data_IF_180136896184
#
_entry.id   IF_180136896184
#
_cell.length_a   1.000
_cell.length_b   1.000
_cell.length_c   1.000
_cell.angle_alpha   90.00
_cell.angle_beta   90.00
_cell.angle_gamma   90.00
#
_symmetry.space_group_name_H-M   'P 1'
#
loop_
_entity.id
_entity.type
_entity.pdbx_description
1 polymer ?
#
# COMPACT_ATOMS: atom_id res chain seq x y z
N UNK A 1 27.05 14.01 8.28
CA UNK A 1 25.89 13.76 8.03
C UNK A 1 26.19 12.76 7.01
N UNK A 2 25.34 11.35 6.84
CA UNK A 2 25.23 10.19 5.51
C UNK A 2 23.73 10.67 4.66
N UNK A 3 23.65 10.02 3.85
CA UNK A 3 22.87 11.26 2.65
C UNK A 3 22.47 9.74 2.09
N UNK A 4 21.11 9.30 2.24
CA UNK A 4 20.26 8.11 1.58
C UNK A 4 19.13 8.26 0.32
N UNK A 5 19.27 8.06 -0.45
CA UNK A 5 17.89 7.62 -1.25
C UNK A 5 17.59 6.41 -1.72
N UNK A 6 15.77 6.28 -1.50
CA UNK A 6 15.53 5.07 -1.40
C UNK A 6 14.21 5.32 -2.12
N UNK A 7 14.73 4.29 -3.63
CA UNK A 7 13.80 4.27 -5.09
C UNK A 7 12.59 3.43 -4.45
N UNK A 8 11.26 3.76 -4.61
CA UNK A 8 10.46 3.22 -5.11
C UNK A 8 8.86 3.15 -6.11
N UNK A 9 9.28 3.67 -6.92
CA UNK A 9 8.15 4.09 -8.31
C UNK A 9 7.12 3.61 -8.52
N UNK A 10 6.62 2.09 -8.10
CA UNK A 10 5.35 1.33 -8.11
C UNK A 10 3.80 1.96 -7.64
N UNK A 11 3.22 0.95 -7.46
CA UNK A 11 1.79 1.04 -6.47
C UNK A 11 2.10 1.76 -5.36
N UNK A 12 0.89 2.38 -4.96
CA UNK A 12 0.68 2.97 -4.02
C UNK A 12 0.61 2.12 -2.67
N UNK A 13 0.08 0.63 -2.36
CA UNK A 13 0.56 0.01 -1.70
C UNK A 13 2.24 -0.39 -1.55
N UNK A 14 3.09 -0.27 -2.53
CA UNK A 14 3.99 -0.78 -2.26
C UNK A 14 5.27 0.32 -2.06
N UNK A 15 4.33 1.84 -2.07
CA UNK A 15 5.27 2.92 -1.58
C UNK A 15 4.95 3.00 0.21
N UNK A 16 4.07 2.70 0.80
CA UNK A 16 3.48 2.49 1.94
C UNK A 16 4.54 1.36 2.54
N UNK A 17 4.64 0.25 1.75
CA UNK A 17 5.31 -0.86 2.70
C UNK A 17 6.62 -0.71 2.72
N UNK A 18 7.30 0.52 1.86
CA UNK A 18 8.78 0.61 1.56
C UNK A 18 8.85 1.84 2.92
N UNK A 19 8.19 2.53 3.09
CA UNK A 19 8.41 3.54 4.14
C UNK A 19 9.45 3.09 5.85
N UNK A 20 8.87 1.46 5.75
CA UNK A 20 9.33 0.91 6.91
C UNK A 20 11.28 0.75 6.51
N UNK A 21 11.13 0.98 5.22
CA UNK A 21 12.90 1.31 5.47
C UNK A 21 13.49 2.73 6.03
N UNK A 22 12.62 3.67 5.55
CA UNK A 22 12.37 5.27 6.35
C UNK A 22 12.50 5.12 7.65
N UNK A 23 11.45 4.27 8.23
CA UNK A 23 11.89 4.07 9.64
C UNK A 23 13.07 3.21 10.04
N UNK A 24 13.20 2.31 9.70
CA UNK A 24 14.54 1.62 9.89
C UNK A 24 15.83 2.37 9.47
N UNK A 25 16.36 3.24 8.88
CA UNK A 25 17.11 4.48 8.47
C UNK A 25 17.12 5.21 9.38
N UNK A 26 15.96 6.12 9.87
CA UNK A 26 15.72 6.73 10.84
C UNK A 26 16.38 6.19 12.51
N UNK A 27 16.20 4.94 12.19
CA UNK A 27 16.32 4.15 13.82
C UNK A 27 17.65 3.98 13.50
N UNK A 28 18.49 3.59 12.81
CA UNK A 28 19.93 3.46 13.05
C UNK A 28 20.91 5.15 12.77
N UNK A 29 20.22 5.70 11.97
CA UNK A 29 20.90 6.92 11.36
C UNK A 29 20.00 7.85 11.37
N UNK A 30 20.21 8.54 12.99
CA UNK A 30 19.11 10.14 13.00
C UNK A 30 19.48 11.04 12.94
N UNK A 31 20.37 11.12 12.49
CA UNK A 31 21.14 12.30 11.83
C UNK A 31 21.18 12.75 10.41
N UNK A 32 20.71 11.06 9.75
CA UNK A 32 21.16 11.18 8.01
C UNK A 32 19.87 11.95 7.49
N UNK A 33 20.70 12.22 6.40
CA UNK A 33 19.08 12.82 5.50
C UNK A 33 18.97 11.78 4.04
N UNK A 34 17.66 11.54 4.58
CA UNK A 34 16.80 11.08 3.99
C UNK A 34 15.96 11.17 2.63
N UNK A 35 16.09 10.88 1.27
CA UNK A 35 15.61 11.36 0.02
C UNK A 35 14.48 9.83 -0.52
N UNK A 36 13.16 10.03 -1.08
CA UNK A 36 12.70 9.02 -1.59
C UNK A 36 11.81 9.73 -2.91
N UNK A 37 12.40 8.72 -3.63
CA UNK A 37 12.15 8.72 -5.22
C UNK A 37 11.00 7.76 -5.48
N UNK A 38 9.41 9.31 -5.47
CA UNK A 38 8.22 8.12 -5.75
C UNK A 38 8.02 8.58 -7.53
N UNK A 39 6.85 7.83 -8.02
CA UNK A 39 5.89 8.12 -9.44
C UNK A 39 5.44 9.36 -8.60
N UNK A 40 4.75 10.04 -9.77
CA UNK A 40 3.84 11.43 -9.84
C UNK A 40 2.58 10.77 -9.46
N UNK A 41 2.23 11.43 -8.34
CA UNK A 41 0.41 11.21 -7.63
C UNK A 41 0.28 9.98 -6.56
N UNK A 42 2.00 9.58 -6.40
CA UNK A 42 2.12 9.12 -4.89
C UNK A 42 2.50 9.98 -3.93
N UNK A 43 3.25 11.05 -4.21
CA UNK A 43 3.86 11.84 -3.45
C UNK A 43 2.92 12.47 -1.94
N UNK A 44 1.84 12.57 -2.23
CA UNK A 44 1.18 12.59 -0.90
C UNK A 44 1.06 11.81 0.29
N UNK A 45 1.41 10.60 0.05
CA UNK A 45 1.66 9.70 1.12
C UNK A 45 2.36 10.12 1.89
N UNK A 46 3.70 10.67 1.59
CA UNK A 46 4.85 11.06 2.30
C UNK A 46 4.96 12.39 2.45
N UNK A 47 3.72 13.35 2.43
CA UNK A 47 3.56 14.90 2.54
C UNK A 47 4.00 14.88 4.51
N UNK A 48 4.56 15.90 4.84
CA UNK A 48 5.28 16.08 6.27
C UNK A 48 5.83 15.24 6.61
N UNK A 49 6.43 13.65 5.91
CA UNK A 49 6.99 12.69 6.98
C UNK A 49 8.20 12.76 7.26
N UNK A 50 7.89 13.22 9.08
CA UNK A 50 9.01 13.44 9.92
C UNK A 50 10.60 13.32 9.62
N UNK A 51 10.84 12.06 9.14
CA UNK A 51 12.32 11.80 8.91
C UNK A 51 12.44 11.69 7.24
N UNK A 52 11.51 11.99 6.56
CA UNK A 52 12.02 12.72 5.08
C UNK A 52 12.81 14.08 5.13
N UNK A 53 14.13 14.35 4.47
CA UNK A 53 14.40 15.40 3.78
C UNK A 53 13.69 15.84 2.76
N UNK A 54 13.46 15.26 1.62
CA UNK A 54 13.23 15.70 0.37
C UNK A 54 11.97 14.49 -0.60
N UNK A 55 10.81 14.35 -1.11
CA UNK A 55 10.71 13.55 -1.87
C UNK A 55 10.94 13.90 -3.24
N UNK A 56 11.69 12.98 -3.84
CA UNK A 56 11.69 13.59 -5.24
C UNK A 56 10.35 13.00 -6.08
N UNK A 57 10.07 13.27 -7.09
CA UNK A 57 9.00 12.99 -7.80
C UNK A 57 9.04 13.07 -9.61
N UNK A 58 8.93 11.25 -9.76
CA UNK A 58 8.91 10.95 -11.31
C UNK A 58 8.00 10.90 -12.05
N UNK A 59 7.77 12.26 -13.12
CA UNK A 59 6.73 11.91 -13.96
C UNK A 59 6.79 10.64 -15.07
N UNK A 60 6.31 9.70 -15.38
CA UNK A 60 6.15 8.97 -16.16
C UNK A 60 5.78 9.00 -17.33
N UNK A 61 3.90 9.95 -17.19
CA UNK A 61 3.57 10.47 -18.54
C UNK A 61 3.77 11.44 -19.53
N UNK A 62 4.60 12.43 -18.80
CA UNK A 62 5.03 13.52 -19.51
C UNK A 62 6.53 13.60 -19.66
N UNK A 63 6.88 13.65 -21.23
CA UNK A 63 8.98 13.72 -21.46
C UNK A 63 9.61 12.76 -20.75
N UNK A 64 8.99 11.42 -20.31
CA UNK A 64 9.38 10.34 -19.41
C UNK A 64 11.12 10.29 -19.31
N UNK A 65 11.55 10.33 -20.94
CA UNK A 65 13.17 10.28 -20.58
C UNK A 65 14.00 11.54 -20.62
N UNK A 66 13.38 12.64 -20.75
CA UNK A 66 13.93 14.18 -20.32
C UNK A 66 13.77 14.56 -18.68
N UNK A 67 12.22 13.82 -17.98
CA UNK A 67 12.52 13.94 -16.82
C UNK A 67 13.46 13.07 -15.73
N UNK A 68 13.64 11.29 -17.02
CA UNK A 68 14.46 10.39 -16.09
C UNK A 68 15.88 11.07 -16.15
N UNK A 69 16.45 11.87 -17.40
CA UNK A 69 17.68 12.69 -17.01
C UNK A 69 18.01 13.78 -16.14
N UNK A 70 16.75 14.12 -16.06
CA UNK A 70 16.83 15.63 -15.08
C UNK A 70 16.96 15.22 -13.64
N UNK A 71 15.96 14.18 -13.31
CA UNK A 71 16.04 13.30 -11.70
C UNK A 71 17.76 12.72 -11.73
N UNK A 72 17.98 11.77 -12.88
CA UNK A 72 19.63 11.34 -12.51
C UNK A 72 20.80 12.51 -12.10
N UNK A 73 20.00 13.41 -12.85
CA UNK A 73 21.18 15.24 -12.73
C UNK A 73 21.06 15.56 -11.57
N UNK A 74 19.62 15.55 -10.92
CA UNK A 74 19.27 16.19 -9.22
C UNK A 74 20.08 14.77 -8.28
N UNK A 75 20.14 13.60 -8.47
CA UNK A 75 20.12 12.35 -8.02
C UNK A 75 21.92 12.80 -7.68
N UNK A 76 22.79 12.73 -9.15
CA UNK A 76 24.10 13.25 -8.77
C UNK A 76 24.78 14.49 -8.29
N UNK A 77 24.02 15.63 -8.72
CA UNK A 77 24.44 17.00 -7.57
C UNK A 77 24.04 16.79 -6.17
N UNK A 78 23.19 15.49 -5.78
CA UNK A 78 22.72 15.62 -4.10
C UNK A 78 24.36 14.50 -3.50
N UNK A 79 24.66 13.86 -4.11
CA UNK A 79 26.06 12.73 -3.59
C UNK A 79 25.87 12.12 -2.74
N UNK A 80 24.82 11.37 -3.00
CA UNK A 80 24.29 10.31 -1.79
C UNK A 80 25.04 9.35 -1.46
N UNK A 81 25.47 8.93 -0.23
CA UNK A 81 26.05 7.59 0.30
C UNK A 81 25.74 6.43 0.03
N UNK A 82 24.22 5.97 0.26
CA UNK A 82 23.96 5.00 -0.51
C UNK A 82 22.43 5.55 -1.49
N UNK A 83 22.12 4.65 -2.28
CA UNK A 83 21.00 4.39 -3.20
C UNK A 83 20.73 3.31 -3.30
N UNK A 84 19.34 3.04 -2.60
CA UNK A 84 18.78 1.89 -2.14
C UNK A 84 17.23 1.71 -3.34
N UNK A 85 17.60 0.81 -4.13
CA UNK A 85 16.12 0.82 -4.95
C UNK A 85 15.52 -0.83 -4.79
N UNK A 86 14.50 -0.54 -4.18
CA UNK A 86 13.63 -1.79 -4.06
C UNK A 86 12.76 -1.98 -5.75
N UNK A 87 12.91 -1.05 -6.57
CA UNK A 87 12.25 -1.66 -7.98
C UNK A 87 13.04 -2.69 -8.47
N UNK A 88 12.54 -3.27 -9.41
CA UNK A 88 13.19 -4.13 -10.43
C UNK A 88 13.77 -3.49 -11.87
N UNK A 89 12.93 -2.70 -12.36
CA UNK A 89 12.77 -2.05 -13.61
C UNK A 89 14.10 -1.51 -13.71
N UNK A 90 14.32 -1.53 -15.23
CA UNK A 90 15.44 -0.92 -16.27
C UNK A 90 15.91 0.75 -15.50
N UNK A 91 14.57 1.22 -16.06
CA UNK A 91 14.59 2.80 -15.77
C UNK A 91 15.12 3.07 -13.85
N UNK A 92 14.93 2.33 -13.25
CA UNK A 92 15.05 2.93 -11.86
C UNK A 92 16.16 2.32 -11.88
N UNK A 93 17.07 1.24 -11.99
CA UNK A 93 18.28 0.35 -12.48
C UNK A 93 19.25 1.67 -12.75
N UNK A 94 18.66 2.68 -14.42
CA UNK A 94 19.65 3.73 -14.86
C UNK A 94 20.22 4.81 -13.78
N UNK A 95 18.74 5.05 -12.84
CA UNK A 95 18.87 6.06 -12.19
C UNK A 95 19.96 5.89 -10.90
N UNK A 96 19.98 4.28 -10.21
CA UNK A 96 20.98 3.49 -9.43
C UNK A 96 22.14 3.54 -10.14
N UNK A 97 22.26 3.21 -10.83
CA UNK A 97 24.01 2.85 -11.37
C UNK A 97 24.55 3.87 -12.07
N UNK A 98 24.07 4.97 -12.39
CA UNK A 98 24.34 6.29 -12.33
C UNK A 98 24.29 7.21 -11.47
N UNK A 99 23.96 6.94 -10.49
CA UNK A 99 23.67 7.84 -9.49
C UNK A 99 24.48 9.03 -9.04
N UNK A 100 26.45 8.38 -9.25
CA UNK A 100 27.43 8.60 -8.50
C UNK A 100 27.32 8.65 -6.92
N UNK A 101 26.24 7.65 -6.52
CA UNK A 101 26.73 7.49 -4.85
C UNK A 101 27.77 6.48 -4.75
N UNK A 102 28.17 6.57 -3.72
CA UNK A 102 29.48 5.79 -2.88
C UNK A 102 29.07 3.86 -2.60
N UNK A 103 27.68 3.94 -2.65
CA UNK A 103 27.23 2.56 -2.56
C UNK A 103 25.69 2.59 -3.19
N UNK A 104 25.86 1.24 -4.09
CA UNK A 104 24.62 1.43 -5.05
C UNK A 104 23.96 0.15 -4.34
N UNK A 105 22.85 -0.01 -3.82
CA UNK A 105 22.36 -1.39 -3.67
C UNK A 105 20.73 -1.42 -4.46
N UNK A 106 20.64 -2.98 -4.63
CA UNK A 106 19.28 -3.34 -4.96
C UNK A 106 18.96 -4.74 -5.60
N UNK A 107 17.77 -5.28 -5.94
CA UNK A 107 17.49 -6.64 -6.04
C UNK A 107 18.39 -7.13 -7.23
N UNK A 108 19.31 -8.37 -7.58
CA UNK A 108 19.49 -9.00 -8.67
C UNK A 108 18.51 -9.21 -9.76
N UNK A 109 17.64 -8.93 -9.41
CA UNK A 109 16.10 -9.04 -10.68
C UNK A 109 16.22 -7.90 -11.49
N UNK A 110 16.69 -6.85 -10.92
CA UNK A 110 16.76 -5.48 -11.62
C UNK A 110 17.80 -5.91 -12.94
N UNK A 111 17.35 -4.85 -14.43
CA UNK A 111 18.31 -5.88 -15.54
C UNK A 111 19.75 -4.93 -15.45
N UNK A 112 19.72 -4.04 -14.47
CA UNK A 112 21.43 -3.37 -14.37
C UNK A 112 21.82 -3.47 -13.04
N UNK A 113 21.30 -4.59 -12.64
CA UNK A 113 21.57 -5.07 -10.91
C UNK A 113 23.51 -5.19 -11.15
N UNK A 114 24.09 -5.61 -12.28
CA UNK A 114 25.39 -5.72 -12.51
C UNK A 114 26.26 -5.09 -12.42
N UNK A 115 25.34 -3.66 -12.60
CA UNK A 115 26.75 -2.16 -12.05
C UNK A 115 26.40 -1.55 -10.71
N UNK A 116 25.47 -2.76 -9.69
CA UNK A 116 25.33 -2.05 -8.26
C UNK A 116 26.84 -2.62 -7.43
N UNK A 117 26.84 -1.70 -6.78
CA UNK A 117 27.88 -1.89 -5.81
C UNK A 117 27.57 -3.01 -5.01
N UNK A 118 26.05 -3.71 -4.28
CA UNK A 118 25.75 -4.59 -3.65
C UNK A 118 24.58 -5.08 -4.13
N UNK A 119 24.44 -5.98 -4.84
CA UNK A 119 22.98 -7.34 -5.31
C UNK A 119 22.43 -8.29 -4.15
N UNK A 120 21.24 -7.76 -3.45
CA UNK A 120 20.87 -8.78 -2.62
C UNK A 120 19.75 -9.38 -3.87
N UNK A 121 20.01 -11.07 -3.49
CA UNK A 121 18.89 -11.88 -3.97
C UNK A 121 17.20 -11.45 -3.42
N UNK A 122 16.40 -11.51 -4.53
CA UNK A 122 15.14 -10.93 -4.52
C UNK A 122 14.37 -12.36 -4.27
N UNK A 123 14.40 -12.20 -2.82
CA UNK A 123 13.89 -14.39 -2.55
C UNK A 123 12.09 -13.71 -2.53
N UNK A 124 11.64 -14.70 -3.38
CA UNK A 124 10.40 -15.10 -3.21
C UNK A 124 10.07 -16.36 -2.35
N UNK A 125 10.68 -16.67 -1.66
CA UNK A 125 10.22 -17.50 -0.42
C UNK A 125 8.73 -17.31 0.23
N UNK A 126 7.82 -18.82 0.17
CA UNK A 126 6.50 -18.43 0.68
C UNK A 126 6.35 -18.20 2.46
N UNK A 127 5.52 -17.26 2.23
CA UNK A 127 5.59 -16.79 3.86
C UNK A 127 6.25 -15.36 3.86
N UNK A 128 7.14 -15.28 3.19
CA UNK A 128 8.60 -14.07 3.44
C UNK A 128 7.68 -12.76 2.94
N UNK A 129 7.27 -11.84 4.18
CA UNK A 129 6.47 -10.53 4.24
C UNK A 129 6.98 -9.73 2.99
N UNK A 130 6.33 -8.53 1.97
CA UNK A 130 7.17 -7.58 1.44
C UNK A 130 8.45 -6.35 2.12
N UNK A 131 7.75 -6.28 3.29
CA UNK A 131 8.62 -5.46 4.42
C UNK A 131 10.08 -5.95 4.65
N UNK A 132 10.24 -7.62 5.00
CA UNK A 132 10.85 -7.77 5.13
C UNK A 132 12.02 -8.16 3.37
N UNK A 133 11.71 -8.61 2.63
CA UNK A 133 12.21 -8.55 0.85
C UNK A 133 12.57 -7.03 1.18
N UNK A 134 12.36 -5.79 1.03
CA UNK A 134 12.66 -4.45 1.39
C UNK A 134 13.83 -4.20 2.29
N UNK A 135 13.49 -4.50 2.99
CA UNK A 135 14.58 -4.53 4.74
C UNK A 135 15.73 -5.48 4.09
N UNK A 136 16.05 -6.71 3.73
CA UNK A 136 16.66 -7.33 2.90
C UNK A 136 18.62 -6.20 1.93
N UNK A 137 17.72 -5.51 1.41
CA UNK A 137 18.43 -3.96 1.13
C UNK A 137 19.04 -3.19 2.02
N UNK A 138 18.77 -3.57 3.43
CA UNK A 138 19.64 -2.16 4.42
C UNK A 138 20.44 -3.48 5.28
N UNK A 139 19.66 -4.89 5.74
CA UNK A 139 20.16 -5.67 6.93
C UNK A 139 21.93 -5.44 6.96
N UNK A 140 22.52 -5.35 5.73
CA UNK A 140 24.04 -5.44 6.30
C UNK A 140 24.85 -3.97 7.26
N UNK A 141 23.74 -2.76 6.95
CA UNK A 141 24.29 -1.84 7.80
C UNK A 141 22.87 -1.22 8.86
N UNK A 142 22.14 -2.49 9.16
CA UNK A 142 21.03 -1.97 10.08
C UNK A 142 21.13 -2.99 11.00
N UNK A 143 19.92 -4.11 11.04
CA UNK A 143 20.16 -5.30 11.96
C UNK A 143 18.96 -6.14 11.00
N UNK A 144 18.69 -7.71 11.26
CA UNK A 144 17.59 -8.47 11.15
C UNK A 144 16.55 -8.36 10.95
N UNK A 145 15.55 -7.25 11.75
CA UNK A 145 14.49 -7.33 11.68
C UNK A 145 13.87 -5.99 10.80
N UNK A 146 13.17 -6.33 9.46
CA UNK A 146 12.03 -5.49 9.29
C UNK A 146 11.28 -4.53 10.51
N UNK A 147 11.44 -3.35 9.85
CA UNK A 147 10.58 -2.56 10.79
C UNK A 147 9.14 -1.91 9.81
N UNK A 148 7.58 -2.02 10.32
CA UNK A 148 6.80 -1.52 10.30
C UNK A 148 6.73 -0.39 9.20
N UNK A 149 6.00 -0.29 8.10
CA UNK A 149 5.51 0.31 7.42
C UNK A 149 5.30 1.87 8.34
N UNK A 150 4.71 2.92 8.20
CA UNK A 150 4.02 4.09 8.96
C UNK A 150 3.75 5.04 8.01
N UNK A 151 2.40 5.57 8.12
CA UNK A 151 2.07 6.79 7.62
C UNK A 151 1.83 8.16 8.25
N UNK A 152 1.90 9.41 8.23
CA UNK A 152 1.68 10.40 9.35
C UNK A 152 1.01 11.40 8.88
N UNK A 153 -0.67 10.89 9.02
CA UNK A 153 -1.46 12.32 8.64
C UNK A 153 -1.37 13.33 9.40
N UNK A 154 -1.19 14.63 9.12
CA UNK A 154 -1.10 16.21 9.31
C UNK A 154 -3.00 16.53 10.60
N UNK A 155 -2.03 17.31 11.29
CA UNK A 155 -3.35 17.68 12.19
C UNK A 155 -4.10 18.18 10.58
N UNK A 156 -3.82 18.80 9.76
CA UNK A 156 -5.08 19.46 8.97
C UNK A 156 -5.36 18.39 8.49
N UNK A 157 -5.16 17.34 7.92
CA UNK A 157 -5.84 15.52 8.13
C UNK A 157 -6.49 15.14 8.91
N UNK A 158 -6.36 15.16 9.50
CA UNK A 158 -7.62 14.72 11.07
C UNK A 158 -8.40 15.97 11.73
N UNK A 159 -8.36 17.26 11.74
CA UNK A 159 -9.29 18.68 11.01
C UNK A 159 -10.74 17.96 9.91
N UNK A 160 -10.04 17.47 9.13
CA UNK A 160 -10.83 17.73 8.01
C UNK A 160 -11.93 16.33 8.05
N UNK A 161 -11.29 15.35 8.91
CA UNK A 161 -12.04 14.37 8.56
C UNK A 161 -12.59 14.45 10.89
N UNK A 162 -12.48 14.78 11.27
CA UNK A 162 -13.21 15.49 12.15
C UNK A 162 -14.83 14.89 12.25
N UNK A 163 -15.34 15.60 11.76
CA UNK A 163 -16.70 15.62 11.38
C UNK A 163 -17.40 14.28 11.27
N UNK A 164 -16.57 13.12 10.96
CA UNK A 164 -16.43 11.92 10.28
C UNK A 164 -16.39 10.85 11.24
N UNK A 165 -15.91 11.64 12.79
CA UNK A 165 -15.25 10.29 13.90
C UNK A 165 -16.26 10.84 15.16
N UNK A 166 -17.43 11.46 15.27
CA UNK A 166 -18.24 11.86 16.09
C UNK A 166 -19.14 10.09 16.79
N UNK A 167 -19.26 9.42 15.88
CA UNK A 167 -20.22 8.44 16.09
C UNK A 167 -19.16 6.97 15.77
N UNK A 168 -19.26 5.78 16.37
CA UNK A 168 -18.91 4.79 16.20
C UNK A 168 -18.50 4.14 14.70
N UNK A 169 -17.65 4.26 13.81
CA UNK A 169 -17.78 4.03 12.31
C UNK A 169 -16.77 2.88 11.69
N UNK A 170 -17.37 2.46 10.77
CA UNK A 170 -16.67 1.42 9.34
C UNK A 170 -16.28 2.10 9.01
N UNK A 171 -14.72 1.48 7.97
CA UNK A 171 -14.79 2.10 6.81
C UNK A 171 -14.35 0.78 5.53
N UNK A 172 -14.66 1.38 4.59
CA UNK A 172 -15.37 0.13 3.57
C UNK A 172 -14.37 0.49 2.57
N UNK A 173 -13.54 0.14 2.49
CA UNK A 173 -12.81 0.33 0.56
C UNK A 173 -13.12 -1.28 -0.05
N UNK A 174 -14.28 -1.01 -0.95
CA UNK A 174 -15.10 -1.72 -1.74
C UNK A 174 -13.72 -2.09 -3.13
N UNK A 175 -13.21 -0.80 -3.82
CA UNK A 175 -12.30 -1.63 -5.11
C UNK A 175 -11.32 -1.75 -4.82
N UNK A 176 -10.70 -2.61 -5.97
CA UNK A 176 -9.51 -2.86 -6.03
C UNK A 176 -8.85 -2.35 -7.87
N UNK A 177 -7.88 -2.63 -8.09
CA UNK A 177 -6.93 -2.35 -9.91
C UNK A 177 -7.02 -3.54 -10.17
N UNK A 178 -7.47 -4.73 -9.97
CA UNK A 178 -7.38 -5.72 -10.51
C UNK A 178 -9.10 -6.28 -10.38
N UNK A 179 -10.08 -6.66 -10.79
CA UNK A 179 -11.45 -7.05 -11.07
C UNK A 179 -11.37 -8.13 -9.95
N UNK A 180 -9.88 -9.13 -10.12
CA UNK A 180 -10.69 -10.53 -9.23
C UNK A 180 -10.10 -10.45 -8.15
N UNK A 181 -9.45 -9.65 -7.91
CA UNK A 181 -9.43 -8.96 -6.29
C UNK A 181 -10.09 -7.93 -5.51
N UNK A 182 -11.27 -7.68 -6.11
CA UNK A 182 -12.35 -7.13 -5.37
C UNK A 182 -13.54 -7.98 -5.02
N UNK A 183 -14.06 -7.49 -4.28
CA UNK A 183 -15.18 -8.32 -3.42
C UNK A 183 -16.55 -8.03 -4.24
N UNK A 184 -17.17 -8.81 -4.40
CA UNK A 184 -18.36 -8.75 -5.44
C UNK A 184 -19.14 -6.95 -4.97
N UNK A 185 -19.61 -6.27 -5.40
CA UNK A 185 -20.61 -5.46 -5.07
C UNK A 185 -21.98 -5.58 -4.58
N UNK A 186 -22.41 -6.99 -4.90
CA UNK A 186 -23.65 -7.55 -4.53
C UNK A 186 -23.35 -8.01 -3.05
N UNK A 187 -21.90 -8.74 -3.00
CA UNK A 187 -21.89 -9.07 -1.74
C UNK A 187 -21.30 -8.46 -0.49
N UNK A 188 -21.22 -6.75 -0.70
CA UNK A 188 -20.69 -5.81 -0.29
C UNK A 188 -22.05 -5.06 0.23
N UNK A 189 -23.11 -5.01 -0.34
CA UNK A 189 -24.36 -4.72 -0.36
C UNK A 189 -25.17 -5.81 0.90
N UNK A 190 -24.79 -7.23 0.71
CA UNK A 190 -26.00 -7.84 1.71
C UNK A 190 -24.98 -7.46 2.72
N UNK A 191 -23.56 -7.37 3.07
CA UNK A 191 -22.56 -7.44 4.15
C UNK A 191 -23.52 -6.37 4.29
N UNK A 192 -23.67 -5.11 4.16
CA UNK A 192 -23.91 -4.18 4.95
C UNK A 192 -25.48 -3.99 5.16
N UNK A 193 -26.65 -4.91 4.26
CA UNK A 193 -27.83 -4.79 5.11
C UNK A 193 -28.17 -5.70 6.43
N UNK A 194 -26.69 -6.54 6.40
CA UNK A 194 -27.11 -7.17 7.70
C UNK A 194 -26.52 -6.70 8.86
N UNK A 195 -25.46 -5.66 8.56
CA UNK A 195 -24.92 -4.70 9.81
C UNK A 195 -26.00 -4.25 10.77
N UNK A 196 -25.61 -4.13 11.87
CA UNK A 196 -26.69 -3.48 13.20
C UNK A 196 -26.13 -1.97 12.57
N UNK A 197 -27.79 -1.61 12.93
CA UNK A 197 -27.86 0.03 12.83
C UNK A 197 -27.35 1.33 14.27
N UNK A 198 -26.17 0.98 14.22
CA UNK A 198 -25.19 1.46 15.10
C UNK A 198 -24.23 2.22 15.03
N UNK A 199 -23.41 1.59 13.38
CA UNK A 199 -22.23 2.27 13.08
C UNK A 199 -22.37 3.59 11.74
N UNK A 200 -21.91 4.34 11.92
CA UNK A 200 -21.90 4.78 10.12
C UNK A 200 -20.94 4.20 9.57
N UNK A 201 -21.07 4.08 8.27
CA UNK A 201 -20.39 3.48 6.99
C UNK A 201 -19.67 4.71 6.58
N UNK A 202 -18.22 4.38 6.00
CA UNK A 202 -17.76 5.16 5.31
C UNK A 202 -17.20 4.42 3.76
N UNK A 203 -17.94 5.02 2.83
CA UNK A 203 -16.92 3.84 1.71
C UNK A 203 -15.61 5.36 1.08
N UNK A 204 -14.87 4.52 0.95
CA UNK A 204 -13.87 5.50 0.71
C UNK A 204 -13.07 4.49 -0.54
N UNK A 205 -12.08 5.49 -1.26
CA UNK A 205 -11.53 4.73 -2.68
C UNK A 205 -11.22 6.23 -3.00
N UNK A 206 -10.78 5.76 -4.46
CA UNK A 206 -9.86 7.04 -5.57
C UNK A 206 -11.16 7.70 -5.94
N UNK A 207 -11.01 8.79 -6.57
CA UNK A 207 -12.51 9.72 -7.68
C UNK A 207 -13.06 8.56 -8.86
N UNK A 208 -11.95 7.40 -9.32
CA UNK A 208 -12.46 6.39 -10.01
C UNK A 208 -13.35 5.79 -9.35
N UNK A 209 -13.56 5.30 -8.26
CA UNK A 209 -14.11 4.33 -7.47
C UNK A 209 -15.69 4.78 -7.06
N UNK A 210 -15.84 6.20 -7.40
CA UNK A 210 -17.65 6.91 -7.10
C UNK A 210 -18.10 6.18 -7.29
N UNK A 211 -18.44 5.74 -8.57
CA UNK A 211 -19.34 5.34 -8.93
C UNK A 211 -19.88 4.21 -8.48
N UNK A 212 -19.04 3.21 -8.25
CA UNK A 212 -19.29 1.89 -7.94
C UNK A 212 -19.77 1.89 -6.49
N UNK A 213 -18.98 2.90 -5.07
CA UNK A 213 -19.61 3.35 -3.79
C UNK A 213 -20.67 4.26 -4.05
N UNK A 214 -21.35 5.07 -5.19
CA UNK A 214 -22.74 5.32 -4.98
C UNK A 214 -23.82 4.58 -5.16
N UNK A 215 -23.02 3.47 -6.14
CA UNK A 215 -24.18 2.08 -6.66
C UNK A 215 -24.44 1.38 -5.09
N UNK A 216 -23.23 1.26 -4.42
CA UNK A 216 -23.91 0.54 -3.64
C UNK A 216 -24.70 0.91 -2.27
N UNK A 217 -24.37 2.45 -1.91
CA UNK A 217 -24.93 3.34 -1.25
C UNK A 217 -26.26 3.22 -1.37
N UNK A 218 -26.75 3.51 -2.81
CA UNK A 218 -27.80 3.82 -3.38
C UNK A 218 -28.95 2.36 -3.04
N UNK A 219 -28.02 0.83 -3.40
CA UNK A 219 -28.84 -0.02 -3.39
C UNK A 219 -29.08 -0.51 -2.13
N UNK A 220 -27.56 -0.72 -1.24
CA UNK A 220 -28.17 -1.30 0.42
C UNK A 220 -28.56 -0.27 0.83
N UNK A 221 -29.75 -1.19 1.67
CA UNK A 221 -30.84 -0.65 3.02
C UNK A 221 -30.43 -0.16 4.14
N UNK A 222 -28.77 -0.51 4.25
CA UNK A 222 -28.18 0.03 5.59
C UNK A 222 -28.34 1.71 5.19
N UNK A 223 -29.32 2.22 6.20
CA UNK A 223 -29.49 3.94 6.31
C UNK A 223 -28.47 4.76 6.73
N UNK A 224 -26.84 3.80 6.83
CA UNK A 224 -25.99 5.47 7.77
C UNK A 224 -24.75 4.87 6.72
N UNK A 225 -24.91 5.28 5.02
CA UNK A 225 -23.62 5.03 4.35
C UNK A 225 -23.92 6.29 3.69
N UNK A 226 -22.37 6.49 4.23
CA UNK A 226 -21.61 7.59 3.19
C UNK A 226 -20.59 7.29 2.14
N UNK A 227 -20.69 7.68 1.15
CA UNK A 227 -19.79 7.88 0.28
C UNK A 227 -18.75 8.97 0.33
N UNK A 228 -17.67 8.63 0.24
CA UNK A 228 -16.53 9.63 0.72
C UNK A 228 -15.29 9.39 -0.68
N UNK A 229 -15.37 8.45 -1.54
CA UNK A 229 -14.85 8.34 -2.41
C UNK A 229 -14.05 9.43 -3.60
N UNK A 230 -13.18 9.32 -3.41
CA UNK A 230 -12.62 10.55 -4.35
C UNK A 230 -12.85 12.16 -3.53
N UNK A 231 -12.87 12.32 -2.10
CA UNK A 231 -13.44 13.36 -1.63
C UNK A 231 -12.18 13.15 -0.29
N UNK A 232 -11.42 12.34 -0.31
CA UNK A 232 -10.14 12.39 0.71
C UNK A 232 -8.62 12.22 0.13
N UNK A 233 -7.61 12.71 0.58
CA UNK A 233 -6.58 12.55 -0.04
C UNK A 233 -5.79 11.04 0.73
N UNK A 234 -4.60 10.79 0.57
CA UNK A 234 -4.46 9.92 1.32
C UNK A 234 -4.64 9.44 2.65
N UNK A 235 -3.54 10.89 2.73
CA UNK A 235 -3.69 10.92 4.36
C UNK A 235 -4.69 11.44 5.47
N UNK A 236 -5.44 11.57 4.60
CA UNK A 236 -6.84 12.27 4.90
C UNK A 236 -7.74 10.92 5.28
N UNK A 237 -7.39 10.12 4.42
CA UNK A 237 -8.33 8.42 4.35
C UNK A 237 -7.12 7.91 5.38
N UNK A 238 -6.40 7.72 5.71
CA UNK A 238 -5.54 6.95 6.75
C UNK A 238 -5.90 7.55 8.03
N UNK A 239 -6.38 8.95 8.12
CA UNK A 239 -6.66 9.42 9.27
C UNK A 239 -7.88 8.86 9.48
N UNK A 240 -8.65 9.09 8.91
CA UNK A 240 -10.16 8.22 8.93
C UNK A 240 -9.84 6.72 9.10
N UNK A 241 -9.43 6.24 8.86
CA UNK A 241 -8.88 4.72 8.81
C UNK A 241 -8.62 4.44 10.29
N UNK A 242 -7.43 5.34 10.53
CA UNK A 242 -6.72 4.99 11.96
C UNK A 242 -8.16 4.68 13.06
N UNK A 243 -8.61 5.68 13.55
CA UNK A 243 -9.55 5.79 14.48
C UNK A 243 -11.17 5.12 13.89
N UNK A 244 -11.14 3.83 12.95
CA UNK A 244 -12.52 3.17 12.73
C UNK A 244 -12.48 2.04 13.76
N UNK A 245 -13.78 1.95 13.80
CA UNK A 245 -13.77 0.30 14.70
C UNK A 245 -13.22 -0.78 13.74
N UNK A 246 -13.57 -1.03 12.86
CA UNK A 246 -13.00 -1.39 11.23
C UNK A 246 -12.57 -1.36 10.36
N UNK A 247 -11.68 -1.53 9.34
CA UNK A 247 -11.69 -1.43 8.48
C UNK A 247 -11.90 -2.46 7.27
N UNK A 248 -12.64 -2.63 6.54
CA UNK A 248 -12.88 -3.76 5.57
C UNK A 248 -12.60 -3.09 4.58
N UNK A 249 -11.71 -4.06 4.33
CA UNK A 249 -10.68 -3.45 2.76
C UNK A 249 -10.57 -5.02 1.65
N UNK A 250 -9.83 -4.81 0.37
CA UNK A 250 -9.56 -6.39 -0.55
C UNK A 250 -8.14 -5.88 -0.52
N UNK A 251 -7.60 -6.98 -0.73
CA UNK A 251 -6.16 -7.28 -0.66
C UNK A 251 -5.64 -6.10 -1.77
N UNK A 252 -5.10 -5.06 -1.19
CA UNK A 252 -5.28 -3.17 -2.00
C UNK A 252 -4.90 -2.72 -1.38
N UNK A 253 -4.14 -0.90 -1.78
CA UNK A 253 -3.93 -0.53 -1.12
C UNK A 253 -4.41 0.12 0.03
N UNK A 254 -5.61 0.53 0.45
CA UNK A 254 -6.01 0.39 1.97
C UNK A 254 -5.75 -0.02 3.04
N UNK A 255 -5.38 -1.55 2.73
CA UNK A 255 -4.63 -2.40 4.02
C UNK A 255 -3.63 -2.47 4.31
N UNK A 256 -2.82 -1.58 3.27
CA UNK A 256 -1.61 -1.46 4.26
C UNK A 256 -1.53 0.13 4.28
N UNK A 257 -1.98 0.64 4.41
CA UNK A 257 -2.96 2.19 5.04
C UNK A 257 -3.27 1.73 6.39
N UNK A 258 -3.92 0.88 6.54
CA UNK A 258 -4.60 0.08 8.14
C UNK A 258 -3.17 -0.13 8.66
N UNK A 259 -2.78 -1.11 7.66
CA UNK A 259 -1.01 -1.89 8.72
C UNK A 259 -0.23 -0.74 8.96
N UNK A 260 -0.02 0.65 8.54
CA UNK A 260 0.69 1.30 8.04
C UNK A 260 0.36 2.32 9.86
N UNK A 261 -1.07 2.65 10.60
CA UNK A 261 -1.41 3.10 11.47
C UNK A 261 -1.76 2.13 12.37
N UNK A 262 -1.76 0.97 12.37
CA UNK A 262 -2.07 -0.28 13.44
C UNK A 262 -3.55 -0.46 13.53
N UNK A 263 -4.20 0.36 12.20
CA UNK A 263 -5.49 0.57 12.52
C UNK A 263 -6.26 -1.12 12.45
N UNK A 264 -7.49 -1.31 12.95
CA UNK A 264 -8.47 -2.91 13.28
C UNK A 264 -8.51 -3.20 11.52
N UNK A 265 -8.31 -4.05 10.88
CA UNK A 265 -8.73 -4.31 9.89
C UNK A 265 -9.46 -5.65 9.58
N UNK A 266 -9.74 -5.50 8.39
CA UNK A 266 -10.45 -7.08 8.17
C UNK A 266 -10.31 -7.07 6.33
N UNK A 267 -9.04 -7.65 6.00
CA UNK A 267 -8.26 -7.98 4.51
C UNK A 267 -9.24 -9.11 3.80
N UNK A 268 -10.04 -8.64 2.70
CA UNK A 268 -10.53 -9.93 1.88
C UNK A 268 -9.72 -10.26 0.58
N UNK A 269 -9.58 -11.40 0.78
CA UNK A 269 -8.81 -11.82 -0.28
C UNK A 269 -9.63 -12.79 -1.53
N UNK A 270 -9.80 -12.53 -2.45
CA UNK A 270 -10.72 -13.13 -3.54
C UNK A 270 -9.79 -14.06 -4.50
N UNK A 271 -8.77 -13.40 -5.31
CA UNK A 271 -7.89 -14.44 -6.18
C UNK A 271 -6.66 -14.78 -5.66
N UNK A 272 -6.12 -14.01 -4.98
CA UNK A 272 -4.85 -13.68 -4.31
C UNK A 272 -4.91 -14.72 -2.73
N UNK A 273 -3.77 -14.68 -2.44
CA UNK A 273 -3.39 -15.35 -1.01
C UNK A 273 -2.39 -14.32 -0.41
N UNK A 274 -2.75 -14.56 1.30
CA UNK A 274 -1.75 -13.95 2.18
C UNK A 274 -0.24 -13.89 2.19
N UNK A 275 0.32 -15.68 1.27
CA UNK A 275 1.21 -16.16 1.40
C UNK A 275 2.35 -15.87 0.11
N UNK A 276 1.89 -14.62 -0.94
CA UNK A 276 2.59 -13.39 -1.60
C UNK A 276 3.34 -12.53 -0.72
N UNK A 277 3.13 -12.72 0.41
CA UNK A 277 3.85 -11.65 1.53
C UNK A 277 3.35 -10.24 1.49
N UNK A 278 2.14 -9.94 1.33
CA UNK A 278 1.36 -8.47 1.65
C UNK A 278 0.03 -8.81 2.20
N UNK A 279 0.08 -9.97 3.36
CA UNK A 279 -0.73 -9.67 4.31
C UNK A 279 -0.88 -8.86 5.41
N UNK A 280 -2.19 -8.13 6.00
CA UNK A 280 -2.03 -6.88 7.05
C UNK A 280 -0.86 -7.15 8.11
N UNK A 281 -0.60 -5.87 8.48
CA UNK A 281 0.71 -6.07 9.56
C UNK A 281 0.13 -5.37 10.68
N UNK A 282 -1.59 -5.34 10.72
CA UNK A 282 -2.06 -4.05 12.01
C UNK A 282 -2.25 -5.52 13.05
N UNK A 283 -2.02 -5.06 14.49
CA UNK A 283 -2.27 -6.21 15.45
C UNK A 283 -3.58 -6.64 15.25
N UNK A 284 -4.29 -5.78 15.34
CA UNK A 284 -5.63 -6.67 14.83
C UNK A 284 -5.72 -6.48 13.75
N UNK A 285 -6.05 -8.01 13.03
CA UNK A 285 -6.37 -8.16 11.30
C UNK A 285 -7.07 -9.27 11.79
N UNK A 286 -7.64 -9.35 10.60
CA UNK A 286 -8.82 -10.67 10.13
C UNK A 286 -8.41 -10.98 8.92
N UNK A 287 -7.99 -12.21 8.47
CA UNK A 287 -7.60 -12.46 7.05
C UNK A 287 -9.48 -13.46 6.86
N UNK A 288 -10.16 -12.64 5.62
CA UNK A 288 -11.44 -13.52 5.39
C UNK A 288 -11.33 -13.82 3.67
N UNK A 289 -11.39 -15.35 3.78
CA UNK A 289 -11.32 -15.93 2.49
C UNK A 289 -12.05 -17.01 2.06
N UNK A 290 -12.32 -17.47 0.98
CA UNK A 290 -13.40 -18.62 1.00
C UNK A 290 -12.39 -19.85 1.24
N UNK A 291 -13.45 -20.67 2.26
CA UNK A 291 -12.77 -21.74 2.65
C UNK A 291 -12.59 -22.86 2.34
N UNK A 292 -12.42 -23.52 2.41
CA UNK A 292 -11.92 -24.71 1.45
C UNK A 292 -10.75 -24.35 0.13
N UNK A 293 -10.40 -25.82 -0.54
CA UNK A 293 -9.19 -25.05 -1.87
C UNK A 293 -10.20 -25.30 -2.92
N UNK A 294 -9.54 -24.34 -3.84
CA UNK A 294 -10.13 -23.91 -5.15
C UNK A 294 -8.91 -23.98 -6.09
N UNK A 295 -8.75 -24.68 -6.99
CA UNK A 295 -7.68 -25.52 -7.89
C UNK A 295 -7.42 -24.09 -8.83
N UNK A 296 -8.29 -23.45 -9.06
CA UNK A 296 -7.87 -22.14 -9.99
C UNK A 296 -7.43 -20.99 -8.99
N UNK A 297 -7.35 -21.02 -7.82
CA UNK A 297 -6.39 -20.28 -7.09
C UNK A 297 -5.04 -20.54 -6.63
N UNK A 298 -4.22 -19.27 -6.50
CA UNK A 298 -4.35 -18.16 -6.56
C UNK A 298 -4.25 -17.67 -8.08
N UNK A 299 -5.06 -17.07 -8.88
CA UNK A 299 -4.91 -16.59 -9.75
C UNK A 299 -3.91 -15.15 -9.89
N UNK A 300 -2.20 -16.09 -10.16
CA UNK A 300 -1.36 -15.19 -10.49
C UNK A 300 -0.69 -13.90 -9.07
N UNK A 301 0.01 -13.36 -9.41
CA UNK A 301 0.80 -12.37 -7.65
C UNK A 301 -0.42 -11.10 -7.77
N UNK A 302 -0.69 -10.77 -9.40
CA UNK A 302 -1.30 -9.68 -9.30
C UNK A 302 -3.28 -9.91 -9.28
N UNK A 303 -3.75 -11.02 -9.84
CA UNK A 303 -4.79 -11.14 -9.85
C UNK A 303 -5.10 -10.55 -11.51
N UNK A 304 -6.54 -10.65 -12.32
CA UNK A 304 -6.75 -10.37 -13.64
C UNK A 304 -7.91 -9.13 -13.87
N UNK A 305 -8.17 -8.85 -14.91
CA UNK A 305 -9.07 -7.78 -15.63
C UNK A 305 -10.56 -8.67 -15.71
N UNK A 306 -10.54 -10.11 -15.55
CA UNK A 306 -11.48 -10.84 -15.59
C UNK A 306 -11.55 -11.97 -14.79
N UNK A 307 -12.35 -13.18 -14.59
CA UNK A 307 -12.08 -14.32 -13.96
C UNK A 307 -11.95 -15.28 -15.34
N UNK A 308 -10.70 -15.77 -15.33
CA UNK A 308 -10.51 -16.68 -16.26
C UNK A 308 -11.18 -17.85 -16.50
N UNK A 309 -12.18 -18.54 -15.48
CA UNK A 309 -12.95 -19.37 -15.21
C UNK A 309 -14.71 -19.13 -15.48
N UNK A 310 -14.56 -17.37 -15.89
CA UNK A 310 -15.73 -17.17 -15.62
C UNK A 310 -16.56 -17.38 -14.03
N UNK A 311 -16.32 -18.17 -13.24
CA UNK A 311 -17.72 -18.30 -11.89
C UNK A 311 -17.28 -17.73 -11.25
N UNK A 312 -16.12 -17.09 -10.89
CA UNK A 312 -15.91 -16.03 -9.97
C UNK A 312 -15.79 -16.51 -8.54
N UNK A 313 -15.87 -17.89 -8.21
CA UNK A 313 -16.18 -18.47 -6.80
C UNK A 313 -15.42 -17.70 -5.60
N UNK A 314 -14.06 -17.91 -6.12
CA UNK A 314 -13.07 -17.39 -4.89
C UNK A 314 -13.33 -16.07 -3.88
N UNK A 315 -14.32 -15.62 -4.78
CA UNK A 315 -15.28 -14.03 -3.76
C UNK A 315 -16.54 -14.40 -3.53
N UNK A 316 -17.26 -15.13 -4.93
CA UNK A 316 -19.01 -15.62 -4.41
C UNK A 316 -18.94 -16.24 -3.12
N UNK A 317 -18.43 -17.18 -2.92
CA UNK A 317 -18.20 -17.90 -1.70
C UNK A 317 -18.04 -17.81 -0.55
N UNK A 318 -16.96 -16.37 -0.64
CA UNK A 318 -17.09 -15.69 0.54
C UNK A 318 -18.61 -15.79 1.18
N UNK A 319 -18.53 -15.77 2.83
CA UNK A 319 -20.08 -15.88 3.50
C UNK A 319 -19.89 -14.39 4.64
N UNK A 320 -21.07 -13.94 4.28
CA UNK A 320 -21.13 -12.21 4.95
C UNK A 320 -21.12 -12.86 6.45
N UNK A 321 -20.91 -13.61 7.29
CA UNK A 321 -20.60 -13.98 8.47
C UNK A 321 -19.13 -14.32 9.23
N UNK A 322 -18.35 -14.47 7.69
CA UNK A 322 -16.72 -13.93 8.16
C UNK A 322 -16.56 -12.82 8.40
N UNK A 323 -17.02 -11.66 7.47
CA UNK A 323 -16.96 -10.62 7.59
C UNK A 323 -17.96 -9.61 9.19
N UNK A 324 -18.97 -10.45 9.21
CA UNK A 324 -19.68 -9.59 10.69
C UNK A 324 -19.19 -10.42 11.75
N UNK A 325 -18.72 -11.70 11.99
CA UNK A 325 -17.65 -12.01 13.17
C UNK A 325 -16.83 -11.25 13.48
N UNK A 326 -15.86 -10.12 12.48
CA UNK A 326 -14.96 -9.55 12.68
C UNK A 326 -15.47 -8.33 13.50
N UNK A 327 -16.57 -7.85 13.94
CA UNK A 327 -17.40 -6.94 15.27
C UNK A 327 -17.74 -7.47 16.22
N UNK A 328 -17.43 -8.92 16.41
CA UNK A 328 -17.64 -9.77 17.41
C UNK A 328 -15.81 -9.45 18.03
#
# INVERSE_FOLDING_TARGET
MQKFLVIQTAFIGDVVLATGIIEKLHQYYPDAEIDFLVRKGNEGLLEQHPFLHRVLIWDKKKNKYKHLLQLLKQIQKSRYDKVINIQRYSNTGFLTAFSKAKETIGFNKNPLSFLFSKKIKHNFAEGTHEIERNHALISAFTDSVAARPRLYPTIKDSEKVKQYKQKDYLCVAPSSVWFTKQYPKEKWISFLDQLPPKYNVYLIGAPTDKALCEEIKKISLYPFVINLAGQLNFLQSASLMQHAVMNYVNDSAPMHFASALNATVTAIYCSTVPAFGYSPLSDKSLIVEKTGQLSCRPCGLHGYKACPKEHFKCALDIRDEQLLAALN
#
